data_IF_217981876082
#
_entry.id   IF_217981876082
#
_cell.length_a   1.000
_cell.length_b   1.000
_cell.length_c   1.000
_cell.angle_alpha   90.00
_cell.angle_beta   90.00
_cell.angle_gamma   90.00
#
_symmetry.space_group_name_H-M   'P 1'
#
loop_
_entity.id
_entity.type
_entity.pdbx_description
1 polymer ?
#
# COMPACT_ATOMS: atom_id res chain seq x y z
N UNK A 1 24.62 4.50 12.04
CA UNK A 1 25.18 3.26 12.09
C UNK A 1 24.03 2.85 10.96
N UNK A 2 24.25 2.37 10.19
CA UNK A 2 23.25 1.70 9.14
C UNK A 2 22.57 0.18 9.68
N UNK A 3 21.21 0.19 9.82
CA UNK A 3 20.20 -0.81 10.69
C UNK A 3 19.98 -2.14 9.62
N UNK A 4 21.29 -2.89 9.28
CA UNK A 4 22.07 -3.63 8.81
C UNK A 4 20.23 -5.02 8.64
N UNK A 5 19.75 -4.61 7.23
CA UNK A 5 18.55 -4.92 7.11
C UNK A 5 18.50 -5.61 5.75
N UNK A 6 18.27 -7.00 6.28
CA UNK A 6 18.65 -8.27 5.00
C UNK A 6 17.66 -7.91 3.85
N UNK A 7 16.20 -7.57 3.91
CA UNK A 7 15.35 -7.55 3.10
C UNK A 7 15.19 -6.53 3.00
N UNK A 8 15.14 -5.42 2.53
CA UNK A 8 14.69 -4.05 2.19
C UNK A 8 13.15 -3.82 1.39
N UNK A 9 12.58 -3.02 1.79
CA UNK A 9 11.45 -2.52 1.43
C UNK A 9 11.66 -0.95 1.12
N UNK A 10 10.44 -0.34 -0.15
CA UNK A 10 10.64 1.23 0.01
C UNK A 10 10.07 1.90 0.98
N UNK A 11 9.85 1.06 2.01
CA UNK A 11 8.57 1.65 3.40
C UNK A 11 7.94 2.26 3.09
N UNK A 12 7.21 2.22 1.81
CA UNK A 12 5.99 3.36 1.10
C UNK A 12 6.36 4.67 0.94
N UNK A 13 7.56 4.97 1.01
CA UNK A 13 8.04 6.40 0.75
C UNK A 13 7.88 7.00 -0.37
N UNK A 14 7.01 6.26 -1.52
CA UNK A 14 6.70 6.97 -2.96
C UNK A 14 5.62 7.02 -2.90
N UNK A 15 5.04 6.84 -1.74
CA UNK A 15 3.12 7.27 -1.17
C UNK A 15 2.98 8.48 0.02
N UNK A 16 1.85 8.70 0.02
CA UNK A 16 0.99 9.49 0.88
C UNK A 16 0.61 8.68 1.90
N UNK A 17 0.21 7.63 1.05
CA UNK A 17 -0.39 6.06 1.84
C UNK A 17 -1.24 5.45 1.17
N UNK A 18 -1.04 3.98 1.21
CA UNK A 18 -1.85 2.92 0.81
C UNK A 18 -3.10 3.61 0.12
N UNK A 19 -3.75 3.64 1.14
CA UNK A 19 -5.23 3.92 0.85
C UNK A 19 -5.80 4.92 -0.05
N UNK A 20 -5.09 5.86 -0.02
CA UNK A 20 -5.36 7.17 -1.05
C UNK A 20 -4.30 7.20 -1.89
N UNK A 21 -3.61 5.94 -2.48
CA UNK A 21 -2.65 5.67 -3.80
C UNK A 21 -3.60 5.15 -4.44
N UNK A 22 -4.59 3.96 -4.05
CA UNK A 22 -5.58 3.15 -4.74
C UNK A 22 -6.74 3.79 -4.92
N UNK A 23 -7.10 5.12 -4.45
CA UNK A 23 -8.38 5.93 -4.67
C UNK A 23 -8.07 6.07 -6.00
N UNK A 24 -6.95 6.90 -6.64
CA UNK A 24 -6.45 7.71 -7.54
C UNK A 24 -6.19 6.49 -9.18
N UNK A 25 -5.78 5.82 -8.63
CA UNK A 25 -5.24 4.94 -9.59
C UNK A 25 -5.99 3.68 -10.50
N UNK A 26 -7.27 3.36 -9.59
CA UNK A 26 -8.24 2.36 -9.94
C UNK A 26 -9.58 2.90 -10.78
N UNK A 27 -9.53 2.01 -11.73
CA UNK A 27 -11.23 2.60 -12.46
C UNK A 27 -11.63 1.77 -11.37
N UNK A 28 -13.15 2.23 -11.44
CA UNK A 28 -14.19 1.33 -10.45
C UNK A 28 -14.29 1.56 -9.10
N UNK A 29 -13.67 2.75 -8.24
CA UNK A 29 -14.00 2.56 -7.05
C UNK A 29 -14.08 4.06 -6.46
N UNK A 30 -14.58 4.94 -7.06
CA UNK A 30 -14.70 6.50 -7.05
C UNK A 30 -16.32 6.63 -6.00
N UNK A 31 -16.64 5.34 -6.25
CA UNK A 31 -18.12 4.93 -5.39
C UNK A 31 -17.86 5.44 -3.61
N UNK A 32 -18.87 5.72 -3.08
CA UNK A 32 -18.54 6.48 -1.47
C UNK A 32 -19.49 5.41 -0.71
N UNK A 33 -18.38 5.18 0.43
CA UNK A 33 -18.84 3.52 1.33
C UNK A 33 -19.75 4.13 2.15
N UNK A 34 -21.20 3.69 2.08
CA UNK A 34 -22.19 3.26 2.43
C UNK A 34 -22.61 2.72 4.23
N UNK A 35 -21.94 2.12 4.05
CA UNK A 35 -21.57 1.76 5.41
C UNK A 35 -20.02 1.95 5.79
N UNK A 36 -19.48 2.45 7.24
CA UNK A 36 -18.23 2.59 7.86
C UNK A 36 -18.26 1.15 8.93
N UNK A 37 -18.38 -0.25 8.71
CA UNK A 37 -18.31 -1.50 9.44
C UNK A 37 -17.17 -1.46 10.34
N UNK A 38 -17.43 -1.59 11.58
CA UNK A 38 -16.10 -1.69 12.69
C UNK A 38 -15.01 -2.74 11.95
N UNK A 39 -13.60 -2.09 11.94
CA UNK A 39 -12.87 -3.15 11.42
C UNK A 39 -12.53 -4.72 13.01
N UNK A 40 -12.98 -6.02 12.00
CA UNK A 40 -13.33 -6.94 12.56
C UNK A 40 -12.42 -7.44 13.60
N UNK A 41 -11.62 -7.09 13.76
CA UNK A 41 -11.06 -7.37 14.94
C UNK A 41 -11.07 -6.34 16.35
N UNK A 42 -12.16 -5.24 16.26
CA UNK A 42 -12.84 -4.42 17.07
C UNK A 42 -13.70 -5.55 17.63
N UNK A 43 -14.23 -6.21 17.04
CA UNK A 43 -15.38 -6.74 17.25
C UNK A 43 -15.03 -7.60 18.47
N UNK A 44 -13.78 -8.18 18.59
CA UNK A 44 -13.41 -8.73 19.66
C UNK A 44 -12.62 -8.24 20.87
N UNK A 45 -12.69 -6.88 20.69
CA UNK A 45 -12.24 -5.97 21.47
C UNK A 45 -13.06 -5.36 21.92
N UNK A 46 -14.24 -5.18 22.34
CA UNK A 46 -15.59 -3.76 22.46
C UNK A 46 -15.45 -2.62 23.08
N UNK A 47 -14.50 -3.60 24.83
CA UNK A 47 -14.12 -2.08 25.29
C UNK A 47 -13.04 -1.11 24.64
N UNK A 48 -12.26 -1.57 24.08
CA UNK A 48 -10.85 -1.19 23.31
C UNK A 48 -11.76 0.09 22.10
N UNK A 49 -12.74 -0.97 21.16
CA UNK A 49 -13.30 -0.25 20.38
C UNK A 49 -14.48 1.20 20.89
N UNK A 50 -14.96 0.82 21.99
CA UNK A 50 -15.93 2.07 23.00
C UNK A 50 -14.76 2.94 22.95
N UNK A 51 -13.45 3.30 23.48
CA UNK A 51 -12.63 4.01 24.11
C UNK A 51 -12.02 4.89 22.75
N UNK A 52 -11.87 3.89 21.60
CA UNK A 52 -11.24 4.61 20.43
C UNK A 52 -12.60 5.30 20.07
N UNK A 53 -14.07 5.46 19.80
CA UNK A 53 -15.38 5.94 19.28
C UNK A 53 -15.33 7.40 20.41
N UNK A 54 -15.17 6.70 21.81
CA UNK A 54 -15.20 8.01 22.76
C UNK A 54 -13.96 8.89 22.13
N UNK A 55 -13.01 8.65 22.30
CA UNK A 55 -11.39 9.51 21.77
C UNK A 55 -11.63 10.08 20.15
N UNK A 56 -13.01 10.10 19.75
CA UNK A 56 -13.12 10.51 18.16
C UNK A 56 -12.08 9.85 16.86
N UNK A 57 -11.94 8.46 17.60
CA UNK A 57 -10.73 7.75 16.26
C UNK A 57 -11.84 7.11 15.22
N UNK A 58 -12.82 6.78 15.40
CA UNK A 58 -13.71 6.59 14.47
C UNK A 58 -14.40 7.82 13.71
N UNK A 59 -13.87 8.53 12.57
CA UNK A 59 -14.56 9.16 11.88
C UNK A 59 -15.56 8.71 11.29
N UNK A 60 -16.78 8.65 11.58
CA UNK A 60 -17.85 8.13 10.91
C UNK A 60 -17.86 9.15 9.80
N UNK A 61 -17.74 10.01 9.31
CA UNK A 61 -17.73 11.09 8.49
C UNK A 61 -16.82 11.03 7.54
N UNK A 62 -15.66 10.01 7.93
CA UNK A 62 -15.12 9.62 6.50
C UNK A 62 -15.82 8.58 5.67
N UNK A 63 -16.87 9.02 4.90
CA UNK A 63 -17.48 7.68 3.93
C UNK A 63 -16.01 7.82 2.86
N UNK A 64 -15.42 6.52 3.44
CA UNK A 64 -14.21 5.88 1.95
C UNK A 64 -14.50 5.92 1.18
N UNK A 65 -13.81 5.75 -0.17
CA UNK A 65 -13.58 5.04 -1.32
C UNK A 65 -14.43 3.91 -1.51
N UNK A 66 -15.55 3.66 -2.37
CA UNK A 66 -15.88 2.00 -2.37
C UNK A 66 -15.80 1.81 -3.96
N UNK A 67 -16.28 0.70 -4.15
CA UNK A 67 -15.98 -0.48 -5.39
C UNK A 67 -17.51 0.55 -6.27
N UNK A 68 -17.62 0.94 -6.93
CA UNK A 68 -18.31 1.12 -8.04
C UNK A 68 -18.57 0.67 -9.53
N UNK A 69 -17.42 -0.13 -9.56
CA UNK A 69 -17.71 -0.93 -11.03
C UNK A 69 -16.38 -1.98 -10.90
N UNK A 70 -16.15 -3.22 -11.84
CA UNK A 70 -15.15 -3.61 -12.18
C UNK A 70 -13.67 -2.82 -11.73
N UNK A 71 -12.91 -3.31 -11.36
CA UNK A 71 -11.57 -2.84 -10.70
C UNK A 71 -11.10 -3.13 -11.98
N UNK A 72 -9.80 -1.98 -12.52
CA UNK A 72 -8.96 -1.91 -13.27
C UNK A 72 -7.76 -0.73 -12.91
N UNK A 73 -6.68 -0.99 -13.61
CA UNK A 73 -5.57 -0.04 -13.14
C UNK A 73 -6.11 1.28 -14.59
N UNK A 74 -5.85 2.62 -13.55
CA UNK A 74 -5.59 3.49 -14.90
C UNK A 74 -4.72 3.92 -15.58
N UNK A 75 -3.65 4.14 -14.74
CA UNK A 75 -2.36 4.21 -15.13
C UNK A 75 -1.21 3.61 -14.35
N UNK A 76 -0.40 3.13 -14.79
CA UNK A 76 0.87 2.24 -14.50
C UNK A 76 1.98 3.33 -14.65
N UNK A 77 2.17 3.93 -15.13
CA UNK A 77 3.41 4.93 -15.34
C UNK A 77 4.10 5.34 -14.27
N UNK A 78 3.46 5.77 -13.17
CA UNK A 78 3.84 6.48 -11.64
C UNK A 78 4.38 5.17 -11.21
N UNK A 79 3.96 3.92 -11.20
CA UNK A 79 3.90 2.63 -10.72
C UNK A 79 5.68 1.95 -11.61
N UNK A 80 5.82 2.29 -12.78
CA UNK A 80 6.91 1.77 -13.33
C UNK A 80 8.59 2.99 -12.95
N UNK A 81 8.01 3.73 -12.44
CA UNK A 81 8.82 4.81 -12.08
C UNK A 81 8.95 4.79 -10.37
N UNK A 82 8.64 4.29 -9.55
CA UNK A 82 8.34 3.58 -8.30
C UNK A 82 9.32 2.41 -8.27
N UNK A 83 8.72 1.76 -9.03
CA UNK A 83 10.15 0.41 -9.36
C UNK A 83 11.13 0.46 -9.89
N UNK A 84 11.57 1.79 -10.59
CA UNK A 84 13.38 2.07 -11.60
C UNK A 84 13.73 2.84 -10.45
N UNK A 85 13.19 3.41 -9.45
CA UNK A 85 13.36 4.16 -8.78
C UNK A 85 14.24 3.17 -7.13
N UNK A 86 13.10 2.48 -6.77
CA UNK A 86 13.56 0.97 -6.00
C UNK A 86 14.82 -0.05 -6.38
N UNK A 87 14.37 -0.19 -7.57
CA UNK A 87 15.66 -0.85 -8.79
C UNK A 87 17.02 -0.26 -8.78
N UNK A 88 16.93 0.84 -8.87
CA UNK A 88 18.35 1.69 -9.04
C UNK A 88 19.05 1.80 -7.27
N UNK A 89 18.08 1.80 -6.56
CA UNK A 89 18.42 1.96 -4.97
C UNK A 89 19.20 0.56 -4.68
N UNK A 90 18.25 -0.58 -4.62
CA UNK A 90 18.47 -1.87 -5.00
C UNK A 90 19.92 -2.44 -5.08
N UNK A 91 19.94 -1.63 -6.54
CA UNK A 91 21.05 -1.95 -7.69
C UNK A 91 22.33 -1.57 -6.86
N UNK A 92 21.91 0.25 -5.98
CA UNK A 92 23.74 0.78 -5.34
C UNK A 92 24.01 -0.10 -4.30
N UNK A 93 23.50 -0.49 -3.61
CA UNK A 93 22.91 -0.62 -2.33
C UNK A 93 23.62 -2.41 -2.19
N UNK A 94 22.97 -2.95 -2.64
CA UNK A 94 22.90 -4.52 -3.05
C UNK A 94 23.06 -5.39 -1.91
N UNK A 95 21.31 -4.54 -0.90
CA UNK A 95 20.63 -6.13 -0.09
C UNK A 95 20.97 -7.56 -0.63
N UNK A 96 20.65 -8.02 0.84
CA UNK A 96 20.54 -9.67 0.16
C UNK A 96 19.39 -9.91 -0.70
N UNK A 97 17.96 -9.20 -0.39
CA UNK A 97 16.90 -8.88 -1.05
C UNK A 97 15.94 -7.99 -1.19
N UNK A 98 15.01 -7.47 -1.91
CA UNK A 98 14.43 -6.30 -1.87
C UNK A 98 12.75 -6.84 -2.34
N UNK A 99 11.67 -5.95 -1.90
CA UNK A 99 10.45 -6.20 -1.85
C UNK A 99 9.20 -4.80 -1.89
N UNK A 100 8.74 -4.41 -2.64
CA UNK A 100 7.37 -3.43 -3.46
C UNK A 100 6.31 -3.94 -2.97
N UNK A 101 5.60 -3.20 -2.10
CA UNK A 101 4.35 -3.21 -2.02
C UNK A 101 3.36 -2.49 -3.45
N UNK A 102 2.79 -3.79 -3.90
CA UNK A 102 2.27 -3.16 -5.15
C UNK A 102 1.04 -4.04 -5.26
N UNK A 103 -0.09 -3.35 -5.28
CA UNK A 103 -1.23 -3.39 -5.16
C UNK A 103 -2.22 -3.64 -6.24
N UNK A 104 -1.53 -3.63 -7.61
CA UNK A 104 -2.04 -4.27 -8.66
C UNK A 104 -1.61 -5.26 -9.19
N UNK A 105 -2.05 -6.11 -9.96
CA UNK A 105 -2.14 -7.63 -10.73
C UNK A 105 -0.68 -7.68 -10.49
N UNK A 106 -0.45 -6.76 -11.53
CA UNK A 106 1.18 -6.86 -12.02
C UNK A 106 2.22 -7.18 -11.24
N UNK A 107 2.10 -7.05 -10.34
CA UNK A 107 3.35 -7.38 -9.40
C UNK A 107 3.36 -8.89 -8.58
N UNK A 108 3.52 -9.86 -9.64
CA UNK A 108 3.89 -11.45 -9.02
C UNK A 108 5.26 -11.02 -9.55
N UNK A 109 5.55 -11.85 -8.27
CA UNK A 109 7.61 -12.30 -8.22
C UNK A 109 8.06 -10.78 -7.60
N UNK A 110 9.22 -11.09 -6.35
CA UNK A 110 10.12 -10.09 -5.62
C UNK A 110 11.26 -9.91 -6.69
N UNK A 111 11.36 -8.46 -6.66
CA UNK A 111 12.74 -7.93 -7.56
C UNK A 111 14.32 -9.32 -6.91
N UNK A 112 14.39 -10.47 -7.57
CA UNK A 112 15.61 -11.06 -7.08
C UNK A 112 16.28 -10.13 -7.46
N UNK A 113 17.63 -9.40 -6.73
CA UNK A 113 19.25 -8.81 -7.04
C UNK A 113 19.72 -10.14 -7.74
N UNK A 114 19.34 -10.60 -9.22
CA UNK A 114 20.61 -11.54 -9.75
C UNK A 114 20.93 -10.52 -10.20
N UNK A 115 22.41 -10.37 -10.43
CA UNK A 115 24.01 -10.00 -10.91
C UNK A 115 23.41 -10.27 -12.71
N UNK A 116 22.98 -8.81 -13.55
CA UNK A 116 22.90 -9.00 -14.59
C UNK A 116 24.73 -9.33 -15.14
N UNK A 117 25.01 -10.34 -15.41
CA UNK A 117 26.11 -10.96 -15.40
C UNK A 117 26.30 -10.52 -17.37
N UNK A 118 27.08 -10.04 -17.68
CA UNK A 118 27.44 -9.60 -19.28
C UNK A 118 27.27 -10.21 -20.37
#
# INVERSE_FOLDING_TARGET
>A
MAAKIDLVSDGEMSKISYATYLKDRLNGFDGTAQENRAAGDLLDFISYARRLVEQGGTERSLQGPACDGPLSVRDDTVLDKDLANFSAAVTENQPMEGFFYCTLTRCGHGISAEPVLP
#
